data_IF_004457291238
#
_entry.id   IF_004457291238
#
_cell.length_a   1.000
_cell.length_b   1.000
_cell.length_c   1.000
_cell.angle_alpha   90.00
_cell.angle_beta   90.00
_cell.angle_gamma   90.00
#
_symmetry.space_group_name_H-M   'P 1'
#
loop_
_entity.id
_entity.type
_entity.pdbx_description
1 polymer ?
#
# COMPACT_ATOMS: atom_id res chain seq x y z
N UNK A 1 9.28 11.37 18.39
CA UNK A 1 8.94 10.04 16.47
C UNK A 1 7.50 10.30 16.33
N UNK A 2 6.71 10.27 15.80
CA UNK A 2 5.22 10.60 15.21
C UNK A 2 4.41 10.26 16.32
N UNK A 3 3.85 9.08 16.59
CA UNK A 3 3.00 8.45 17.45
C UNK A 3 2.86 8.50 19.18
N UNK A 4 4.25 9.39 19.27
CA UNK A 4 4.26 9.66 20.85
C UNK A 4 3.52 10.96 20.95
N UNK A 5 3.94 11.99 19.74
CA UNK A 5 3.00 13.38 20.08
C UNK A 5 1.57 12.75 19.41
N UNK A 6 1.27 11.98 19.20
CA UNK A 6 -0.25 11.67 18.76
C UNK A 6 -1.23 11.37 19.58
N UNK A 7 0.09 10.54 20.65
CA UNK A 7 -0.70 9.64 21.74
C UNK A 7 -0.93 10.86 23.11
N UNK A 8 0.16 11.89 22.99
CA UNK A 8 0.42 12.99 23.50
C UNK A 8 -0.80 13.79 23.90
N UNK A 9 -1.46 13.96 22.16
CA UNK A 9 -2.33 14.95 21.96
C UNK A 9 -3.66 14.35 22.19
N UNK A 10 -3.90 13.04 22.47
CA UNK A 10 -4.86 12.44 22.46
C UNK A 10 -5.08 12.32 23.64
N UNK A 11 -4.48 12.09 24.92
CA UNK A 11 -3.96 12.42 26.33
C UNK A 11 -3.98 14.09 26.72
N UNK A 12 -3.87 14.80 26.09
CA UNK A 12 -4.52 16.31 26.69
C UNK A 12 -5.30 16.77 26.35
N UNK A 13 -6.03 16.06 25.25
CA UNK A 13 -7.30 17.04 24.80
C UNK A 13 -9.23 15.90 25.27
N UNK A 14 -8.13 14.92 25.25
CA UNK A 14 -9.41 13.60 25.13
C UNK A 14 -9.33 12.79 26.92
N UNK A 15 -10.18 13.39 27.84
CA UNK A 15 -10.22 12.64 29.69
C UNK A 15 -10.52 11.76 29.30
N UNK A 16 -9.80 10.85 30.36
CA UNK A 16 -10.16 9.19 30.95
C UNK A 16 -9.86 8.54 29.49
N UNK A 17 -10.60 7.78 29.57
CA UNK A 17 -10.73 6.50 28.66
C UNK A 17 -11.59 6.68 27.01
N UNK A 18 -12.12 7.73 26.99
CA UNK A 18 -12.42 8.79 26.11
C UNK A 18 -14.09 8.64 25.70
N UNK A 19 -15.06 7.92 26.80
CA UNK A 19 -16.02 7.86 27.02
C UNK A 19 -17.00 8.90 26.04
N UNK A 20 -17.70 8.63 25.40
CA UNK A 20 -18.61 9.83 24.36
C UNK A 20 -18.24 10.54 23.70
N UNK A 21 -16.68 10.40 22.96
CA UNK A 21 -16.05 10.68 21.80
C UNK A 21 -15.81 10.18 20.94
N UNK A 22 -15.85 10.85 19.81
CA UNK A 22 -16.05 10.52 18.09
C UNK A 22 -14.47 10.84 17.41
N UNK A 23 -13.68 9.29 17.43
CA UNK A 23 -12.51 10.47 16.76
C UNK A 23 -12.57 10.03 15.55
N UNK A 24 -12.57 10.35 14.37
CA UNK A 24 -12.52 10.05 13.12
C UNK A 24 -11.08 10.52 12.14
N UNK A 25 -10.46 9.49 11.79
CA UNK A 25 -9.05 9.32 10.94
C UNK A 25 -9.65 9.66 9.33
N UNK A 26 -9.56 10.81 8.74
CA UNK A 26 -10.15 10.96 7.46
C UNK A 26 -9.11 10.63 6.85
N UNK A 27 -7.98 10.08 6.70
CA UNK A 27 -6.80 9.86 5.96
C UNK A 27 -6.44 8.31 6.82
N UNK A 28 -7.26 7.73 6.66
CA UNK A 28 -6.84 6.19 7.72
C UNK A 28 -5.69 5.37 7.05
N UNK A 29 -5.48 5.74 5.89
CA UNK A 29 -4.23 4.62 5.45
C UNK A 29 -3.84 3.24 6.16
N UNK A 30 -2.91 2.81 6.70
CA UNK A 30 -2.86 1.90 7.10
C UNK A 30 -3.34 1.30 8.63
N UNK A 31 -3.97 2.64 8.94
CA UNK A 31 -5.02 2.27 10.15
C UNK A 31 -4.38 2.33 11.64
N UNK A 32 -2.84 2.99 11.20
CA UNK A 32 -1.77 3.02 12.37
C UNK A 32 -2.63 4.10 13.61
N UNK A 33 -3.08 4.93 13.00
CA UNK A 33 -3.36 6.31 13.87
C UNK A 33 -4.69 5.64 15.01
N UNK A 34 -6.02 5.17 13.78
CA UNK A 34 -7.38 4.76 14.35
C UNK A 34 -6.48 3.21 15.33
N UNK A 35 -6.10 2.81 15.00
CA UNK A 35 -5.84 1.72 15.93
C UNK A 35 -5.21 2.05 16.82
N UNK A 36 -4.16 3.70 17.03
CA UNK A 36 -3.62 3.44 18.43
C UNK A 36 -4.25 4.40 19.67
N UNK A 37 -5.57 5.58 18.56
CA UNK A 37 -6.50 5.78 19.55
C UNK A 37 -7.73 5.25 20.00
N UNK A 38 -7.98 3.92 19.36
CA UNK A 38 -8.73 3.15 20.08
C UNK A 38 -7.88 1.89 21.56
N UNK A 39 -6.63 2.28 21.49
CA UNK A 39 -6.06 1.70 22.45
C UNK A 39 -5.80 2.25 23.45
N UNK A 40 -5.47 3.78 23.33
CA UNK A 40 -5.52 4.85 24.22
C UNK A 40 -6.76 5.24 24.66
N UNK A 41 -7.78 5.72 24.40
CA UNK A 41 -9.13 5.75 24.40
C UNK A 41 -10.11 4.74 24.13
N UNK A 42 -9.97 3.48 24.91
CA UNK A 42 -10.80 2.13 24.61
C UNK A 42 -12.24 2.47 24.27
N UNK A 43 -12.62 3.58 25.82
CA UNK A 43 -14.34 3.87 25.69
C UNK A 43 -15.08 4.94 24.14
N UNK A 44 -13.82 5.53 23.66
CA UNK A 44 -13.88 6.16 22.22
C UNK A 44 -14.79 5.50 20.97
N UNK A 45 -15.43 5.82 20.52
CA UNK A 45 -15.29 5.69 19.32
C UNK A 45 -14.46 5.87 18.12
N UNK A 46 -13.71 5.25 17.38
CA UNK A 46 -12.95 5.04 16.26
C UNK A 46 -13.65 5.27 15.05
N UNK A 47 -13.68 5.89 14.30
CA UNK A 47 -13.78 5.52 12.59
C UNK A 47 -12.77 5.70 12.00
N UNK A 48 -12.22 4.66 11.18
CA UNK A 48 -11.18 4.36 10.15
C UNK A 48 -11.91 4.23 8.73
N UNK A 49 -11.63 5.60 8.29
CA UNK A 49 -11.45 5.71 6.94
C UNK A 49 -10.43 4.91 6.05
N UNK A 50 -10.62 4.30 5.31
CA UNK A 50 -9.91 3.24 4.37
C UNK A 50 -10.90 3.85 2.89
N UNK A 51 -10.16 4.60 2.58
CA UNK A 51 -10.32 5.58 1.60
C UNK A 51 -9.84 4.58 -0.02
N UNK A 52 -8.55 3.98 -0.06
CA UNK A 52 -7.85 3.48 -1.15
C UNK A 52 -8.01 1.87 -0.92
N UNK A 53 -8.85 1.65 -0.34
CA UNK A 53 -8.92 0.03 0.47
C UNK A 53 -7.79 -0.78 0.43
N UNK A 54 -6.95 0.16 1.29
CA UNK A 54 -6.27 -0.80 2.69
C UNK A 54 -6.43 -1.71 3.08
N UNK A 55 -7.76 -2.09 3.47
CA UNK A 55 -7.88 -3.22 4.28
C UNK A 55 -8.23 -4.68 3.39
N UNK A 56 -8.90 -3.81 2.43
CA UNK A 56 -9.21 -5.10 1.57
C UNK A 56 -7.84 -5.87 0.58
N UNK A 57 -7.02 -4.84 0.79
CA UNK A 57 -4.88 -5.40 -0.26
C UNK A 57 -4.60 -6.24 1.28
N UNK A 58 -5.11 -6.23 2.00
CA UNK A 58 -4.10 -6.39 3.45
C UNK A 58 -4.46 -8.43 2.81
N UNK A 59 -5.89 -8.56 2.35
CA UNK A 59 -6.49 -9.86 2.59
C UNK A 59 -5.64 -10.40 1.44
N UNK A 60 -5.04 -9.68 0.53
CA UNK A 60 -3.81 -10.16 -0.59
C UNK A 60 -2.55 -10.58 -0.71
N UNK A 61 -1.89 -10.24 0.66
CA UNK A 61 -0.69 -10.11 0.82
C UNK A 61 0.17 -11.30 0.45
N UNK A 62 -0.92 -12.68 0.04
CA UNK A 62 0.09 -13.79 -0.28
C UNK A 62 -0.06 -14.19 -1.81
N UNK A 63 -1.15 -13.22 -2.51
CA UNK A 63 -0.92 -13.69 -4.17
C UNK A 63 -0.02 -12.37 -4.35
N UNK A 64 -0.13 -10.91 -3.72
CA UNK A 64 1.32 -9.98 -4.46
C UNK A 64 2.50 -10.49 -3.80
N UNK A 65 2.57 -11.35 -2.88
CA UNK A 65 4.28 -11.28 -3.09
C UNK A 65 4.13 -13.13 -3.49
N UNK A 66 3.30 -13.68 -3.95
CA UNK A 66 3.69 -14.49 -5.30
C UNK A 66 3.88 -14.07 -6.32
N UNK A 67 3.26 -12.67 -7.21
CA UNK A 67 3.13 -12.25 -8.27
C UNK A 67 4.67 -11.86 -8.31
N UNK A 68 4.85 -11.00 -7.37
CA UNK A 68 6.32 -9.79 -7.00
C UNK A 68 7.67 -11.51 -7.42
N UNK A 69 7.25 -12.38 -6.65
CA UNK A 69 8.76 -13.51 -6.92
C UNK A 69 8.59 -13.84 -8.00
N UNK A 70 7.86 -13.74 -9.16
CA UNK A 70 7.37 -14.56 -10.61
C UNK A 70 8.55 -13.17 -11.32
N UNK A 71 7.71 -11.88 -11.19
CA UNK A 71 8.56 -10.96 -11.30
C UNK A 71 10.29 -10.90 -11.57
N UNK A 72 10.62 -11.19 -9.80
CA UNK A 72 11.45 -10.44 -9.66
C UNK A 72 12.28 -11.92 -10.60
N UNK A 73 12.05 -13.16 -10.61
CA UNK A 73 12.95 -14.26 -11.19
C UNK A 73 13.06 -13.87 -12.71
N UNK A 74 12.40 -12.92 -13.38
CA UNK A 74 12.59 -12.67 -14.86
C UNK A 74 13.38 -11.37 -14.80
N UNK A 75 13.67 -10.88 -14.08
CA UNK A 75 14.86 -9.42 -13.80
C UNK A 75 15.71 -9.65 -13.18
N UNK A 76 15.96 -11.00 -12.60
CA UNK A 76 17.23 -10.87 -11.28
C UNK A 76 18.55 -11.58 -12.15
N UNK A 77 19.61 -10.91 -11.81
CA UNK A 77 20.39 -11.25 -12.88
C UNK A 77 20.63 -10.51 -14.62
N UNK A 78 19.48 -10.21 -14.70
CA UNK A 78 18.98 -9.66 -16.40
C UNK A 78 19.45 -8.43 -16.29
N UNK A 79 18.92 -7.50 -15.02
CA UNK A 79 18.74 -6.01 -14.82
C UNK A 79 19.43 -5.62 -14.06
N UNK A 80 20.16 -4.53 -14.38
CA UNK A 80 21.50 -3.99 -13.10
C UNK A 80 20.29 -3.04 -12.23
N UNK A 81 20.86 -2.48 -11.12
CA UNK A 81 19.63 -2.01 -10.14
C UNK A 81 19.17 -0.19 -11.20
N UNK A 82 18.49 0.37 -10.81
CA UNK A 82 18.00 1.44 -11.33
C UNK A 82 18.01 1.61 -12.61
N UNK A 83 18.18 0.65 -13.38
CA UNK A 83 18.29 0.73 -15.16
C UNK A 83 17.12 0.12 -15.86
N UNK A 84 16.88 0.87 -16.26
CA UNK A 84 15.34 0.89 -17.77
C UNK A 84 15.35 -0.86 -18.33
N UNK A 85 14.21 -1.24 -18.03
CA UNK A 85 13.83 -2.62 -18.16
C UNK A 85 14.22 -2.57 -19.80
N UNK A 86 14.22 -3.32 -20.65
CA UNK A 86 14.56 -3.36 -22.28
C UNK A 86 12.79 -3.70 -22.52
N UNK A 87 12.34 -3.52 -24.01
CA UNK A 87 11.03 -3.72 -24.44
C UNK A 87 10.74 -5.01 -24.07
N UNK A 88 11.61 -6.01 -24.76
CA UNK A 88 11.45 -7.24 -24.65
C UNK A 88 11.08 -7.88 -23.37
N UNK A 89 12.06 -7.51 -22.41
CA UNK A 89 11.85 -8.23 -20.80
C UNK A 89 10.57 -7.32 -20.34
N UNK A 90 10.51 -6.34 -21.11
CA UNK A 90 9.29 -5.23 -20.38
C UNK A 90 7.67 -6.24 -20.87
N UNK A 91 7.43 -6.46 -22.10
CA UNK A 91 7.01 -7.64 -22.76
C UNK A 91 6.77 -8.79 -21.96
N UNK A 92 7.71 -9.16 -21.33
CA UNK A 92 7.55 -10.71 -20.79
C UNK A 92 6.96 -10.16 -19.26
N UNK A 93 7.16 -9.26 -18.66
CA UNK A 93 6.85 -9.13 -17.34
C UNK A 93 5.21 -8.67 -17.87
N UNK A 94 4.69 -8.49 -18.51
CA UNK A 94 2.98 -7.89 -18.73
C UNK A 94 2.69 -9.19 -18.95
N UNK A 95 3.13 -9.78 -20.00
CA UNK A 95 2.57 -11.69 -19.94
C UNK A 95 2.88 -12.68 -18.49
N UNK A 96 3.77 -11.93 -17.76
CA UNK A 96 3.56 -12.81 -16.28
C UNK A 96 2.25 -11.92 -15.47
N UNK A 97 2.34 -10.56 -15.58
CA UNK A 97 1.03 -9.54 -15.13
C UNK A 97 -0.45 -10.73 -15.62
N UNK A 98 -0.68 -10.46 -16.86
CA UNK A 98 -1.93 -10.83 -17.13
C UNK A 98 -1.88 -12.29 -17.42
N UNK A 99 -0.91 -13.23 -17.39
CA UNK A 99 -1.65 -14.45 -16.86
C UNK A 99 -1.22 -15.17 -15.22
N UNK A 100 -1.33 -13.86 -14.76
CA UNK A 100 -1.20 -13.85 -13.16
C UNK A 100 -2.65 -14.77 -12.65
N UNK A 101 -2.86 -15.67 -12.33
CA UNK A 101 -4.39 -16.59 -11.53
C UNK A 101 -4.38 -15.93 -10.45
N UNK A 102 -4.70 -14.68 -9.86
CA UNK A 102 -4.63 -13.85 -8.48
C UNK A 102 -5.01 -12.77 -8.20
N UNK A 103 -4.97 -11.98 -6.87
CA UNK A 103 -5.05 -10.59 -6.97
C UNK A 103 -3.96 -10.26 -7.51
N UNK A 104 -3.89 -8.78 -8.18
CA UNK A 104 -2.98 -7.78 -9.26
C UNK A 104 -3.10 -6.39 -8.62
N UNK A 105 -2.22 -6.36 -7.39
CA UNK A 105 -2.19 -5.05 -6.64
C UNK A 105 -1.27 -3.84 -7.61
N UNK A 106 -1.97 -2.90 -8.05
CA UNK A 106 -1.77 -2.06 -9.21
C UNK A 106 -0.38 -0.96 -8.48
N UNK A 107 -1.11 -0.82 -7.10
CA UNK A 107 -0.09 -0.04 -6.43
C UNK A 107 1.19 -0.37 -6.25
N UNK A 108 1.56 -1.87 -6.03
CA UNK A 108 2.59 -2.68 -5.67
C UNK A 108 3.50 -2.17 -6.47
N UNK A 109 2.03 -2.81 -8.10
CA UNK A 109 3.15 -2.80 -9.53
C UNK A 109 3.46 -1.88 -9.71
N UNK A 110 3.10 -0.77 -9.56
CA UNK A 110 3.61 0.52 -10.02
C UNK A 110 4.89 1.35 -9.54
N UNK A 111 4.81 0.99 -8.19
CA UNK A 111 5.88 1.09 -6.84
C UNK A 111 6.75 0.39 -7.49
N UNK A 112 7.06 -0.58 -8.16
CA UNK A 112 8.49 -1.81 -8.75
C UNK A 112 8.43 -1.44 -9.77
N UNK A 113 7.80 -0.97 -10.60
CA UNK A 113 8.39 -1.03 -12.26
C UNK A 113 8.36 0.35 -12.18
N UNK A 114 7.31 1.06 -11.64
CA UNK A 114 7.94 2.78 -12.19
C UNK A 114 8.86 3.40 -11.60
N UNK A 115 9.42 4.29 -12.62
CA UNK A 115 10.05 5.47 -11.75
C UNK A 115 9.29 6.53 -10.52
N UNK A 116 9.85 6.45 -9.62
CA UNK A 116 9.99 6.99 -8.31
C UNK A 116 8.97 8.13 -8.50
N UNK A 117 7.63 8.42 -8.14
CA UNK A 117 6.67 9.32 -8.05
C UNK A 117 5.93 9.44 -9.39
N UNK A 118 6.14 8.24 -10.38
CA UNK A 118 4.68 8.15 -11.33
C UNK A 118 4.04 7.52 -10.81
N UNK A 119 2.57 7.59 -11.34
CA UNK A 119 0.97 7.33 -10.70
C UNK A 119 0.36 7.46 -11.69
N UNK A 120 -0.43 6.17 -11.63
CA UNK A 120 -1.49 5.13 -12.74
C UNK A 120 -2.45 4.79 -12.11
N UNK A 121 -3.38 4.79 -12.74
CA UNK A 121 -4.88 4.45 -12.42
C UNK A 121 -5.46 3.30 -12.85
N UNK A 122 -4.95 2.48 -13.86
CA UNK A 122 -5.19 1.34 -14.18
C UNK A 122 -3.85 0.26 -15.14
N UNK A 123 -3.97 -0.60 -15.03
CA UNK A 123 -3.02 -1.72 -15.42
C UNK A 123 -2.44 -1.14 -16.80
N UNK A 124 -3.73 -0.78 -17.99
CA UNK A 124 -3.47 -0.50 -19.30
C UNK A 124 -2.25 0.94 -19.12
N UNK A 125 -2.88 1.98 -18.09
CA UNK A 125 -1.89 2.53 -17.57
C UNK A 125 -0.44 2.38 -17.87
N UNK A 126 -0.70 1.59 -16.77
CA UNK A 126 0.53 0.72 -16.01
C UNK A 126 1.35 0.10 -17.69
N UNK A 127 0.97 -0.02 -18.23
CA UNK A 127 1.60 -0.90 -19.61
C UNK A 127 2.01 0.19 -20.48
N UNK A 128 1.25 0.91 -20.76
CA UNK A 128 1.95 2.36 -21.53
C UNK A 128 3.48 2.84 -21.31
N UNK A 129 3.42 2.45 -19.67
CA UNK A 129 4.99 3.42 -19.08
C UNK A 129 6.10 2.70 -19.39
N UNK A 130 7.29 3.19 -19.15
CA UNK A 130 8.43 2.86 -18.86
C UNK A 130 8.97 1.85 -17.65
N UNK A 131 9.42 0.49 -17.67
CA UNK A 131 9.55 -0.13 -16.73
C UNK A 131 11.20 0.02 -16.34
N UNK A 132 11.60 -0.20 -14.95
CA UNK A 132 12.79 0.27 -14.24
C UNK A 132 13.53 -0.88 -13.30
#
# INVERSE_FOLDING_TARGET
MFLKHFTQILNDNINGDGGGWTIIDVFGGSGLLSHTAKRIKPNARVIYNDFDGYSQRLNYINDINRLRQQLYQAVDGVVAKNKRITPELKAKLIGIINDFDGYKDLNSLASWLLFSGQQVGTLEELFEQGFW
#
